data_IF_347788938062
#
_entry.id   IF_347788938062
#
_cell.length_a   1.000
_cell.length_b   1.000
_cell.length_c   1.000
_cell.angle_alpha   90.00
_cell.angle_beta   90.00
_cell.angle_gamma   90.00
#
_symmetry.space_group_name_H-M   'P 1'
#
loop_
_entity.id
_entity.type
_entity.pdbx_description
1 polymer ?
#
# COMPACT_ATOMS: atom_id res chain seq x y z
N UNK A 1 -16.45 75.40 -21.56
CA UNK A 1 -15.21 75.36 -21.19
C UNK A 1 -15.59 73.95 -21.12
N UNK A 2 -16.61 72.81 -20.93
CA UNK A 2 -17.03 72.08 -20.77
C UNK A 2 -16.44 70.73 -22.03
N UNK A 3 -16.25 71.16 -23.49
CA UNK A 3 -15.87 70.60 -24.22
C UNK A 3 -14.18 70.44 -24.02
N UNK A 4 -13.12 70.94 -24.21
CA UNK A 4 -12.08 71.11 -23.73
C UNK A 4 -11.41 69.70 -22.87
N UNK A 5 -11.87 69.83 -21.77
CA UNK A 5 -11.81 68.45 -20.44
C UNK A 5 -12.46 67.19 -21.18
N UNK A 6 -13.36 67.00 -22.11
CA UNK A 6 -14.12 65.63 -22.10
C UNK A 6 -13.51 65.04 -23.35
N UNK A 7 -12.82 66.09 -24.48
CA UNK A 7 -11.64 65.84 -25.30
C UNK A 7 -10.51 65.48 -24.97
N UNK A 8 -9.56 66.02 -23.98
CA UNK A 8 -8.48 65.57 -23.40
C UNK A 8 -8.52 63.84 -22.69
N UNK A 9 -9.47 63.88 -21.86
CA UNK A 9 -10.17 62.64 -21.43
C UNK A 9 -9.97 61.03 -22.23
N UNK A 10 -10.69 61.98 -23.53
CA UNK A 10 -11.03 61.10 -24.29
C UNK A 10 -9.95 60.26 -25.27
N UNK A 11 -9.06 61.54 -25.45
CA UNK A 11 -7.35 60.88 -25.82
C UNK A 11 -6.45 60.26 -24.82
N UNK A 12 -6.49 60.45 -23.63
CA UNK A 12 -5.87 59.92 -22.57
C UNK A 12 -6.74 58.45 -22.65
N UNK A 13 -7.59 58.25 -22.60
CA UNK A 13 -8.33 56.67 -22.37
C UNK A 13 -8.22 55.61 -23.57
N UNK A 14 -8.33 56.45 -24.67
CA UNK A 14 -7.37 55.62 -26.51
C UNK A 14 -6.25 55.92 -26.09
N UNK A 15 -5.11 56.51 -25.96
CA UNK A 15 -4.14 55.89 -25.71
C UNK A 15 -3.40 54.96 -24.51
N UNK A 16 -4.02 55.14 -23.53
CA UNK A 16 -4.43 54.25 -22.49
C UNK A 16 -4.79 52.56 -23.25
N UNK A 17 -5.99 52.42 -23.90
CA UNK A 17 -6.41 51.29 -24.45
C UNK A 17 -5.29 50.57 -25.65
N UNK A 18 -4.69 51.38 -26.30
CA UNK A 18 -3.75 51.32 -27.72
C UNK A 18 -2.47 50.82 -26.67
N UNK A 19 -2.13 51.36 -25.59
CA UNK A 19 -0.96 51.06 -24.83
C UNK A 19 -1.24 49.53 -23.95
N UNK A 20 -2.20 49.27 -23.54
CA UNK A 20 -2.99 47.92 -23.35
C UNK A 20 -2.61 46.74 -24.37
N UNK A 21 -3.63 47.20 -25.15
CA UNK A 21 -3.60 46.22 -26.48
C UNK A 21 -2.40 45.98 -27.08
N UNK A 22 -1.17 46.84 -27.70
CA UNK A 22 -0.24 46.64 -27.56
C UNK A 22 1.04 45.80 -27.04
N UNK A 23 0.74 46.09 -25.08
CA UNK A 23 1.57 45.32 -24.42
C UNK A 23 0.45 43.65 -24.39
N UNK A 24 -1.00 43.37 -24.99
CA UNK A 24 -1.23 42.05 -24.73
C UNK A 24 -0.48 41.72 -26.31
N UNK A 25 -0.78 42.24 -27.37
CA UNK A 25 -0.03 41.28 -28.79
C UNK A 25 1.42 41.24 -28.33
N UNK A 26 2.04 42.58 -28.02
CA UNK A 26 3.50 42.39 -27.61
C UNK A 26 3.64 40.95 -26.74
N UNK A 27 3.08 41.34 -25.73
CA UNK A 27 3.64 40.35 -24.43
C UNK A 27 3.34 38.78 -24.66
N UNK A 28 2.40 38.84 -25.64
CA UNK A 28 2.59 37.11 -26.50
C UNK A 28 3.66 36.68 -27.03
N UNK A 29 4.61 37.64 -27.57
CA UNK A 29 5.56 37.35 -28.52
C UNK A 29 6.97 37.29 -27.43
N UNK A 30 6.41 37.04 -26.06
CA UNK A 30 7.96 36.82 -25.45
C UNK A 30 7.86 35.55 -24.34
N UNK A 31 6.59 35.09 -24.52
CA UNK A 31 6.26 33.73 -23.31
C UNK A 31 5.23 32.77 -24.43
N UNK A 32 5.86 31.55 -24.13
CA UNK A 32 6.02 30.16 -25.04
C UNK A 32 6.54 29.92 -25.85
N UNK A 33 7.84 29.26 -26.03
CA UNK A 33 8.51 28.58 -27.17
C UNK A 33 9.69 27.66 -26.01
N UNK A 34 9.80 27.63 -25.29
CA UNK A 34 10.96 26.91 -24.70
C UNK A 34 10.22 25.12 -23.88
N UNK A 35 9.00 25.21 -23.98
CA UNK A 35 8.62 23.53 -23.31
C UNK A 35 8.34 22.39 -24.53
N UNK A 36 9.24 22.56 -25.47
CA UNK A 36 9.20 21.55 -26.78
C UNK A 36 10.88 21.17 -26.89
N UNK A 37 11.40 20.24 -25.97
CA UNK A 37 12.14 19.50 -26.24
C UNK A 37 13.08 18.89 -25.44
N UNK A 38 11.94 17.85 -23.79
CA UNK A 38 12.86 16.79 -23.29
C UNK A 38 12.92 15.25 -24.07
N UNK A 39 12.91 14.91 -25.09
CA UNK A 39 13.15 13.45 -25.49
C UNK A 39 14.53 13.51 -25.98
N UNK A 40 15.56 13.42 -25.30
CA UNK A 40 16.85 12.82 -25.93
C UNK A 40 16.63 11.81 -27.07
N UNK A 41 18.04 11.51 -27.73
CA UNK A 41 18.35 10.65 -28.64
C UNK A 41 17.74 9.38 -28.21
N UNK A 42 18.22 8.77 -27.16
CA UNK A 42 18.37 8.17 -26.21
C UNK A 42 16.84 7.66 -25.93
N UNK A 43 16.10 8.38 -25.38
CA UNK A 43 14.45 8.24 -25.29
C UNK A 43 13.84 8.14 -26.40
N UNK A 44 14.08 8.74 -27.42
CA UNK A 44 13.49 8.24 -29.06
C UNK A 44 13.97 6.97 -29.11
N UNK A 45 15.24 6.77 -28.64
CA UNK A 45 14.82 4.99 -29.76
C UNK A 45 14.48 4.03 -28.51
N UNK A 46 14.18 4.33 -27.13
CA UNK A 46 13.56 3.60 -26.60
C UNK A 46 12.09 3.38 -27.18
N UNK A 47 11.65 4.50 -27.36
CA UNK A 47 9.76 4.82 -27.62
C UNK A 47 9.73 4.11 -29.42
N UNK A 48 10.69 3.85 -30.06
CA UNK A 48 11.31 3.36 -31.46
C UNK A 48 11.27 1.67 -31.17
N UNK A 49 11.70 1.50 -30.53
CA UNK A 49 11.84 0.22 -30.03
C UNK A 49 11.12 -0.90 -29.54
N UNK A 50 10.16 0.03 -28.26
CA UNK A 50 8.73 -0.07 -27.62
C UNK A 50 7.53 -0.76 -28.88
N UNK A 51 7.40 0.56 -30.03
CA UNK A 51 6.61 0.94 -30.66
C UNK A 51 7.19 -0.11 -31.92
N UNK A 52 8.15 -0.39 -32.63
CA UNK A 52 7.85 -1.61 -33.33
C UNK A 52 8.71 -3.08 -32.63
N UNK A 53 8.30 -3.58 -31.84
CA UNK A 53 7.69 -4.63 -30.78
C UNK A 53 6.28 -4.65 -30.84
N UNK A 54 5.75 -3.53 -30.49
CA UNK A 54 4.41 -3.85 -29.81
C UNK A 54 3.71 -3.73 -31.31
N UNK A 55 3.55 -3.30 -32.30
CA UNK A 55 3.11 -2.77 -33.88
C UNK A 55 3.48 -3.54 -34.84
N UNK A 56 4.42 -4.60 -34.90
CA UNK A 56 5.32 -5.07 -35.81
C UNK A 56 5.86 -6.73 -35.34
N UNK A 57 5.70 -6.89 -34.06
CA UNK A 57 5.89 -8.39 -33.43
C UNK A 57 4.67 -9.57 -34.01
N UNK A 58 5.04 -10.66 -34.23
CA UNK A 58 4.04 -11.57 -35.04
C UNK A 58 2.90 -12.06 -34.03
N UNK A 59 3.40 -12.06 -32.70
CA UNK A 59 2.46 -12.24 -31.82
C UNK A 59 1.75 -11.28 -30.57
N UNK A 60 1.34 -11.01 -30.61
CA UNK A 60 0.58 -10.39 -28.81
C UNK A 60 1.74 -10.29 -27.89
N UNK A 61 2.23 -9.14 -27.67
CA UNK A 61 3.14 -8.79 -26.64
C UNK A 61 2.51 -7.67 -25.39
N UNK A 62 3.03 -8.21 -24.37
CA UNK A 62 2.63 -7.79 -22.96
C UNK A 62 2.62 -6.17 -22.75
N UNK A 63 2.84 -5.06 -23.71
CA UNK A 63 3.32 -4.20 -23.25
C UNK A 63 3.76 -3.44 -22.17
N UNK A 64 3.08 -3.61 -20.99
CA UNK A 64 3.44 -3.58 -19.40
C UNK A 64 4.41 -4.36 -18.65
N UNK A 65 4.46 -5.65 -19.16
CA UNK A 65 5.77 -6.33 -18.69
C UNK A 65 6.93 -6.23 -19.42
N UNK A 66 6.81 -5.49 -20.74
CA UNK A 66 8.08 -5.77 -21.68
C UNK A 66 8.45 -4.34 -21.22
N UNK A 67 7.73 -3.27 -20.88
CA UNK A 67 8.65 -1.80 -20.02
C UNK A 67 9.35 -2.52 -18.43
N UNK A 68 8.50 -3.08 -18.40
CA UNK A 68 8.86 -3.47 -16.29
C UNK A 68 10.14 -4.25 -16.64
N UNK A 69 10.42 -4.71 -17.17
CA UNK A 69 11.35 -5.78 -17.85
C UNK A 69 12.86 -5.03 -18.13
N UNK A 70 12.64 -4.10 -19.24
CA UNK A 70 13.17 -3.34 -19.57
C UNK A 70 13.84 -2.37 -18.79
N UNK A 71 12.63 -1.74 -17.70
CA UNK A 71 13.55 -0.98 -16.61
C UNK A 71 14.42 -1.88 -15.75
N UNK A 72 13.69 -3.04 -15.26
CA UNK A 72 14.81 -4.05 -14.56
C UNK A 72 16.52 -4.10 -15.33
N UNK A 73 16.75 -4.29 -16.75
CA UNK A 73 17.63 -4.82 -16.96
C UNK A 73 18.07 -3.49 -16.92
N UNK A 74 17.52 -2.14 -17.57
CA UNK A 74 18.63 -0.68 -17.15
C UNK A 74 19.54 -0.22 -15.86
N UNK A 75 18.51 -0.56 -14.79
CA UNK A 75 19.08 -0.65 -13.11
C UNK A 75 19.91 -2.72 -13.22
N UNK A 76 20.04 -2.80 -13.51
CA UNK A 76 20.99 -4.08 -13.38
C UNK A 76 22.41 -3.91 -13.48
N UNK A 77 22.75 -2.61 -14.78
CA UNK A 77 24.04 -2.24 -15.21
C UNK A 77 24.71 -1.33 -14.39
N UNK A 78 24.01 -0.85 -13.48
CA UNK A 78 23.99 0.60 -12.57
C UNK A 78 25.05 -0.34 -11.23
N UNK A 79 23.83 -1.05 -10.36
CA UNK A 79 24.59 -1.12 -9.18
C UNK A 79 24.23 -1.78 -8.40
N UNK A 80 24.36 -3.30 -7.61
CA UNK A 80 23.69 -4.22 -7.12
C UNK A 80 22.44 -3.67 -6.03
N UNK A 81 22.39 -2.83 -5.91
CA UNK A 81 21.58 -2.06 -4.47
C UNK A 81 20.27 -1.65 -5.27
N UNK A 82 20.59 -1.42 -6.62
CA UNK A 82 19.15 -0.82 -7.55
C UNK A 82 18.21 -1.73 -7.92
N UNK A 83 17.13 -1.35 -7.37
CA UNK A 83 16.40 -2.49 -7.98
C UNK A 83 14.64 -1.51 -7.78
N UNK A 84 13.98 -2.33 -9.05
CA UNK A 84 12.99 -1.62 -9.61
C UNK A 84 12.19 -2.24 -8.64
N UNK A 85 10.56 -2.21 -8.54
CA UNK A 85 9.57 -2.53 -7.82
C UNK A 85 8.26 -1.76 -8.59
N UNK A 86 7.55 -3.00 -9.25
CA UNK A 86 6.08 -2.78 -9.70
C UNK A 86 5.06 -1.96 -9.18
N UNK A 87 4.15 -1.07 -9.37
CA UNK A 87 3.10 -0.90 -8.34
C UNK A 87 2.18 -2.32 -7.93
N UNK A 88 2.40 -3.12 -7.69
CA UNK A 88 1.85 -4.50 -7.46
C UNK A 88 2.80 -4.60 -6.19
N UNK A 89 3.99 -4.87 -6.38
CA UNK A 89 5.27 -5.02 -5.54
C UNK A 89 5.14 -3.62 -4.15
N UNK A 90 4.95 -2.98 -4.67
CA UNK A 90 5.00 -1.45 -3.70
C UNK A 90 4.07 -2.21 -2.93
N UNK A 91 2.44 -2.59 -3.76
CA UNK A 91 1.41 -2.28 -2.63
C UNK A 91 1.64 -3.66 -1.69
N UNK A 92 2.13 -4.69 -2.17
CA UNK A 92 2.23 -5.72 -0.98
C UNK A 92 3.43 -5.77 -0.05
N UNK A 93 4.49 -4.92 -0.27
CA UNK A 93 5.30 -4.39 0.40
C UNK A 93 5.06 -3.18 1.88
N UNK A 94 4.18 -2.49 0.92
CA UNK A 94 3.03 -1.73 2.31
C UNK A 94 2.36 -2.06 2.82
N UNK A 95 1.36 -2.95 2.30
CA UNK A 95 0.55 -3.91 3.15
C UNK A 95 1.13 -4.10 4.72
N UNK A 96 1.71 -5.24 5.35
CA UNK A 96 1.70 -5.12 5.95
C UNK A 96 2.36 -4.12 7.39
N UNK A 97 3.14 -3.04 6.64
CA UNK A 97 3.08 -1.63 7.64
C UNK A 97 1.91 -1.01 7.66
N UNK A 98 1.14 -1.02 6.52
CA UNK A 98 -0.22 -0.24 7.27
C UNK A 98 -0.61 -0.73 8.38
N UNK A 99 -0.14 -2.01 8.99
CA UNK A 99 -0.67 -2.09 10.86
C UNK A 99 -2.42 -2.29 10.39
N UNK A 100 -2.87 -3.09 9.10
CA UNK A 100 -4.39 -3.54 8.90
C UNK A 100 -4.41 -3.54 7.53
N UNK A 101 -5.38 -4.68 6.94
CA UNK A 101 -5.64 -4.82 5.81
C UNK A 101 -7.20 -4.89 5.73
N UNK A 102 -8.26 -4.27 4.19
CA UNK A 102 -9.66 -4.61 4.60
C UNK A 102 -10.37 -5.82 3.97
N UNK A 103 -10.87 -6.84 4.44
CA UNK A 103 -11.11 -8.29 4.14
C UNK A 103 -11.83 -8.82 4.96
N UNK A 104 -11.92 -10.00 5.01
CA UNK A 104 -13.21 -11.02 5.91
C UNK A 104 -12.74 -11.63 7.20
N UNK A 105 -11.25 -11.70 7.04
CA UNK A 105 -10.59 -11.83 8.21
C UNK A 105 -10.70 -13.31 8.59
N UNK A 106 -9.89 -14.51 7.65
CA UNK A 106 -9.58 -15.61 8.22
C UNK A 106 -8.11 -16.12 8.16
N UNK A 107 -8.24 -17.35 8.59
CA UNK A 107 -6.57 -17.73 8.34
C UNK A 107 -6.82 -18.61 7.50
N UNK A 108 -6.14 -19.14 6.39
CA UNK A 108 -6.72 -20.19 5.84
C UNK A 108 -5.62 -21.03 4.85
N UNK A 109 -5.85 -22.29 4.59
CA UNK A 109 -4.42 -22.68 3.62
C UNK A 109 -5.51 -23.58 2.50
N UNK A 110 -4.24 -23.73 1.20
CA UNK A 110 -5.26 -24.35 0.38
C UNK A 110 -4.90 -26.48 0.50
N UNK A 111 -5.99 -27.02 0.73
CA UNK A 111 -5.66 -28.19 0.47
C UNK A 111 -6.40 -29.01 -0.45
N UNK A 112 -6.00 -29.76 -1.17
CA UNK A 112 -6.51 -30.64 -2.15
C UNK A 112 -7.65 -29.07 -3.21
N UNK A 113 -7.15 -28.28 -3.45
CA UNK A 113 -7.68 -26.94 -4.53
C UNK A 113 -8.38 -26.83 -3.70
N UNK A 114 -8.79 -26.89 -2.10
CA UNK A 114 -10.00 -25.64 -1.80
C UNK A 114 -9.50 -24.90 -0.55
N UNK A 115 -10.07 -23.76 -0.46
CA UNK A 115 -9.72 -23.30 0.91
C UNK A 115 -10.20 -23.50 1.71
N UNK A 116 -9.26 -24.15 3.04
CA UNK A 116 -9.82 -24.17 4.10
C UNK A 116 -9.24 -23.53 5.48
N UNK A 117 -10.75 -23.25 6.13
CA UNK A 117 -10.42 -22.09 7.45
C UNK A 117 -9.35 -23.15 8.58
N UNK A 118 -8.05 -23.02 8.36
CA UNK A 118 -7.87 -22.81 9.70
C UNK A 118 -8.61 -21.91 10.89
N UNK A 119 -8.92 -20.81 11.14
CA UNK A 119 -9.21 -20.26 11.82
C UNK A 119 -9.65 -18.79 11.59
N UNK A 120 -10.97 -18.25 12.22
CA UNK A 120 -11.47 -16.93 11.75
C UNK A 120 -10.49 -15.87 12.40
N UNK A 121 -10.00 -14.62 12.05
CA UNK A 121 -9.59 -13.92 13.01
C UNK A 121 -10.40 -13.65 14.21
N UNK A 122 -9.87 -13.41 15.63
CA UNK A 122 -10.82 -12.93 16.73
C UNK A 122 -11.63 -11.74 16.73
N UNK A 123 -12.95 -11.68 17.29
CA UNK A 123 -13.63 -10.33 16.76
C UNK A 123 -13.86 -10.02 15.23
N UNK A 124 -13.11 -10.44 14.58
CA UNK A 124 -12.99 -10.57 12.92
C UNK A 124 -14.59 -10.67 12.70
N UNK A 125 -14.29 -10.01 10.86
CA UNK A 125 -16.06 -10.45 10.25
C UNK A 125 -16.70 -11.47 10.36
N UNK A 126 -15.23 -12.41 9.61
CA UNK A 126 -16.09 -13.91 9.50
C UNK A 126 -16.18 -14.46 10.81
N UNK A 127 -15.51 -14.50 12.01
CA UNK A 127 -15.97 -14.64 13.56
C UNK A 127 -17.25 -14.36 13.70
N UNK A 128 -17.91 -13.18 13.16
CA UNK A 128 -19.25 -12.32 13.72
C UNK A 128 -20.44 -12.97 12.63
N UNK A 129 -19.67 -13.03 11.51
CA UNK A 129 -20.67 -13.73 10.49
C UNK A 129 -20.77 -15.58 11.12
N UNK A 130 -20.17 -16.30 12.09
CA UNK A 130 -20.23 -17.50 12.19
C UNK A 130 -19.36 -17.97 11.01
N UNK A 131 -18.56 -18.05 10.82
CA UNK A 131 -17.53 -18.86 10.32
C UNK A 131 -16.55 -19.60 11.45
N UNK A 132 -16.29 -20.86 11.07
CA UNK A 132 -15.54 -21.91 11.98
C UNK A 132 -14.19 -22.31 11.43
N UNK A 133 -13.64 -22.55 12.80
CA UNK A 133 -12.29 -23.35 12.14
C UNK A 133 -12.90 -24.76 11.45
N UNK A 134 -12.31 -25.12 10.47
CA UNK A 134 -12.71 -26.93 9.45
C UNK A 134 -13.71 -26.07 8.43
N UNK A 135 -13.90 -25.21 8.20
CA UNK A 135 -15.17 -24.36 7.33
C UNK A 135 -13.74 -24.61 6.00
N UNK A 136 -15.21 -25.23 4.80
CA UNK A 136 -14.25 -24.74 3.43
C UNK A 136 -15.13 -23.96 2.46
N UNK A 137 -14.04 -22.98 2.32
CA UNK A 137 -15.07 -22.02 1.43
C UNK A 137 -15.09 -22.79 -0.19
N UNK A 138 -16.07 -23.12 -1.05
CA UNK A 138 -16.42 -23.24 -1.92
C UNK A 138 -16.83 -22.42 -3.10
N UNK A 139 -17.13 -21.41 -2.78
CA UNK A 139 -17.77 -20.30 -3.44
C UNK A 139 -17.64 -19.12 -2.98
N UNK A 140 -17.01 -17.77 -3.59
CA UNK A 140 -16.97 -16.20 -3.34
C UNK A 140 -17.98 -15.46 -4.10
N UNK A 141 -18.48 -14.55 -4.08
CA UNK A 141 -19.78 -14.17 -4.51
C UNK A 141 -20.74 -15.40 -5.47
N UNK A 142 -20.75 -15.16 -7.14
CA UNK A 142 -21.13 -16.14 -8.01
C UNK A 142 -19.50 -16.62 -8.45
N UNK A 143 -18.37 -17.06 -8.11
CA UNK A 143 -17.37 -17.62 -8.42
C UNK A 143 -17.08 -18.63 -7.33
N UNK A 144 -17.35 -20.18 -8.14
CA UNK A 144 -16.34 -21.36 -7.45
C UNK A 144 -14.92 -21.30 -7.64
N UNK A 145 -14.65 -21.07 -6.42
CA UNK A 145 -12.93 -21.48 -5.91
C UNK A 145 -12.71 -22.56 -5.98
N UNK A 146 -13.66 -23.90 -5.03
CA UNK A 146 -12.75 -25.24 -5.19
C UNK A 146 -12.81 -25.98 -6.54
N UNK A 147 -11.88 -26.69 -6.57
CA UNK A 147 -11.48 -27.96 -7.59
C UNK A 147 -11.81 -26.91 -9.11
N UNK A 148 -11.09 -26.01 -9.15
CA UNK A 148 -10.46 -24.55 -10.55
C UNK A 148 -9.62 -24.23 -10.75
N UNK A 149 -8.33 -24.81 -9.63
CA UNK A 149 -6.91 -24.60 -9.49
C UNK A 149 -6.58 -23.24 -9.65
N UNK A 150 -7.41 -22.58 -9.28
CA UNK A 150 -7.27 -21.03 -8.53
C UNK A 150 -5.93 -20.76 -7.71
N UNK A 151 -5.24 -19.59 -8.02
CA UNK A 151 -4.41 -19.24 -7.16
C UNK A 151 -4.73 -18.40 -5.76
N UNK A 152 -3.71 -18.70 -5.20
CA UNK A 152 -3.77 -17.88 -3.97
C UNK A 152 -3.73 -16.72 -3.98
N UNK A 153 -3.49 -15.89 -4.69
CA UNK A 153 -3.90 -14.26 -5.14
C UNK A 153 -4.60 -14.15 -5.67
N UNK A 154 -5.48 -14.85 -6.54
CA UNK A 154 -6.78 -14.67 -7.50
C UNK A 154 -7.81 -14.90 -6.04
N UNK A 155 -7.42 -15.95 -4.93
CA UNK A 155 -8.58 -16.16 -4.28
C UNK A 155 -8.59 -15.13 -3.04
N UNK A 156 -7.60 -14.69 -2.51
CA UNK A 156 -7.10 -13.20 -2.11
C UNK A 156 -7.31 -11.92 -2.26
N UNK A 157 -7.80 -11.89 -3.76
CA UNK A 157 -8.19 -10.64 -4.40
C UNK A 157 -9.78 -10.87 -4.03
N UNK A 158 -10.44 -11.74 -4.26
CA UNK A 158 -11.88 -12.13 -4.17
C UNK A 158 -12.63 -11.74 -2.77
N UNK A 159 -11.36 -11.97 -1.97
CA UNK A 159 -11.53 -11.99 -0.30
C UNK A 159 -11.62 -11.16 0.15
N UNK A 160 -10.64 -10.27 -0.49
CA UNK A 160 -10.15 -8.87 -0.04
C UNK A 160 -11.26 -7.94 -0.58
N UNK A 161 -11.29 -6.64 -0.23
CA UNK A 161 -12.42 -5.39 -0.75
C UNK A 161 -12.46 -4.28 0.57
N UNK A 162 -12.90 -3.04 -0.14
CA UNK A 162 -13.16 -1.98 0.42
C UNK A 162 -13.98 -2.07 2.15
N UNK A 163 -13.68 -1.59 2.69
CA UNK A 163 -14.27 -2.35 3.99
C UNK A 163 -16.17 -1.64 3.89
N UNK A 164 -16.29 -2.47 4.64
CA UNK A 164 -18.34 -2.11 4.63
C UNK A 164 -18.69 -2.86 3.18
N UNK A 165 -18.36 -3.04 2.40
CA UNK A 165 -18.56 -3.72 1.15
C UNK A 165 -19.20 -5.79 1.98
N UNK A 166 -20.19 -5.99 1.37
CA UNK A 166 -20.82 -7.64 1.55
C UNK A 166 -19.67 -8.52 0.39
N UNK A 167 -19.73 -9.37 1.17
CA UNK A 167 -19.02 -10.69 0.15
C UNK A 167 -20.22 -11.84 0.57
N UNK A 168 -20.41 -12.62 -0.02
CA UNK A 168 -21.27 -13.79 -0.07
C UNK A 168 -20.55 -15.49 -0.40
N UNK A 169 -20.68 -15.91 0.71
CA UNK A 169 -19.73 -17.11 0.77
C UNK A 169 -20.65 -18.64 0.84
N UNK A 170 -20.30 -19.62 -0.19
CA UNK A 170 -20.53 -20.59 0.31
C UNK A 170 -19.66 -21.83 0.92
N UNK A 171 -19.96 -22.48 2.07
CA UNK A 171 -19.07 -22.92 2.91
C UNK A 171 -19.79 -24.13 2.98
N UNK A 172 -18.49 -25.64 2.74
CA UNK A 172 -18.84 -26.65 3.19
C UNK A 172 -18.62 -26.94 4.54
N UNK A 173 -19.94 -27.49 5.37
CA UNK A 173 -18.86 -27.26 7.21
C UNK A 173 -19.48 -28.97 7.74
N UNK A 174 -18.29 -29.91 8.23
CA UNK A 174 -18.41 -31.09 8.30
C UNK A 174 -19.44 -31.02 9.46
N UNK A 175 -20.24 -32.39 8.96
CA UNK A 175 -21.38 -32.59 9.98
C UNK A 175 -23.06 -31.68 9.32
N UNK A 176 -22.72 -30.89 8.43
CA UNK A 176 -23.63 -30.18 7.40
C UNK A 176 -24.34 -31.07 6.76
N UNK A 177 -25.36 -30.95 6.20
CA UNK A 177 -25.67 -32.04 5.10
C UNK A 177 -26.16 -31.19 3.49
N UNK A 178 -26.02 -29.98 3.99
CA UNK A 178 -25.91 -28.97 2.61
C UNK A 178 -25.14 -28.02 2.61
N UNK A 179 -24.71 -27.66 1.86
CA UNK A 179 -23.82 -25.90 1.89
C UNK A 179 -24.45 -25.02 2.59
N UNK A 180 -23.70 -24.23 3.68
CA UNK A 180 -24.41 -22.49 4.04
C UNK A 180 -23.82 -21.70 3.33
N UNK A 181 -24.49 -20.56 3.24
CA UNK A 181 -24.51 -19.39 2.86
C UNK A 181 -24.51 -18.57 4.67
N UNK A 182 -23.31 -17.55 3.83
CA UNK A 182 -22.50 -16.61 4.47
C UNK A 182 -22.71 -15.46 3.81
N UNK A 183 -23.49 -14.25 4.57
CA UNK A 183 -23.03 -12.65 4.36
C UNK A 183 -22.15 -12.27 4.93
N UNK A 184 -21.22 -11.92 4.56
CA UNK A 184 -19.69 -11.11 5.34
C UNK A 184 -19.43 -9.56 4.90
N UNK A 185 -19.36 -9.24 5.66
CA UNK A 185 -19.20 -7.20 5.34
C UNK A 185 -18.00 -7.26 5.56
N UNK A 186 -16.84 -6.92 5.18
CA UNK A 186 -15.68 -6.68 4.83
C UNK A 186 -15.24 -5.29 6.30
N UNK A 187 -14.55 -5.81 6.66
CA UNK A 187 -14.10 -4.30 8.08
C UNK A 187 -12.66 -4.61 7.84
N UNK A 188 -12.02 -4.13 8.38
CA UNK A 188 -10.18 -3.46 9.22
C UNK A 188 -9.55 -5.21 9.90
N UNK A 189 -9.13 -5.76 9.14
CA UNK A 189 -7.89 -6.75 10.00
C UNK A 189 -6.66 -6.64 10.30
N UNK A 190 -6.70 -6.41 12.01
CA UNK A 190 -5.46 -5.37 12.30
C UNK A 190 -3.84 -6.69 11.49
N UNK A 191 -2.91 -5.95 11.29
CA UNK A 191 -1.92 -6.71 10.99
C UNK A 191 -0.51 -6.23 12.28
N UNK A 192 -0.60 -7.42 13.26
CA UNK A 192 0.41 -7.32 14.18
C UNK A 192 2.19 -7.01 13.73
N UNK A 193 2.29 -5.83 14.29
CA UNK A 193 3.69 -5.86 14.70
C UNK A 193 4.27 -6.75 15.38
N UNK A 194 3.66 -6.69 16.09
CA UNK A 194 4.47 -7.72 17.36
C UNK A 194 3.37 -9.23 17.37
N UNK A 195 4.61 -10.26 17.07
CA UNK A 195 3.83 -11.85 17.12
C UNK A 195 4.00 -12.43 18.67
N UNK A 196 5.17 -12.10 19.26
CA UNK A 196 5.18 -12.67 20.48
C UNK A 196 5.36 -11.50 21.60
N UNK A 197 4.41 -11.84 22.77
CA UNK A 197 5.34 -11.18 24.13
C UNK A 197 4.74 -11.82 25.00
N UNK A 198 5.71 -12.21 26.02
CA UNK A 198 5.29 -13.07 27.41
C UNK A 198 6.36 -13.01 28.70
N UNK A 199 6.14 -13.59 29.89
CA UNK A 199 7.14 -13.40 30.60
C UNK A 199 8.39 -14.45 30.15
N UNK A 200 8.81 -14.76 30.33
CA UNK A 200 10.31 -16.16 29.75
C UNK A 200 10.40 -16.56 31.17
N UNK A 201 10.83 -15.60 32.13
CA UNK A 201 11.15 -16.09 33.65
C UNK A 201 10.80 -14.78 34.67
N UNK A 202 10.44 -15.28 35.99
CA UNK A 202 10.02 -13.96 36.75
C UNK A 202 10.79 -13.08 36.80
N UNK A 203 10.13 -11.52 36.74
CA UNK A 203 10.49 -10.48 36.42
C UNK A 203 11.59 -10.31 34.82
N UNK A 204 11.35 -11.23 34.29
CA UNK A 204 11.95 -11.07 32.72
C UNK A 204 10.86 -11.08 31.63
N UNK A 205 10.07 -10.57 31.23
CA UNK A 205 9.83 -10.01 29.63
C UNK A 205 10.00 -10.26 28.89
N UNK A 206 9.35 -10.66 27.61
CA UNK A 206 9.84 -11.17 26.09
C UNK A 206 9.20 -10.49 25.30
N UNK A 207 9.66 -9.31 24.04
CA UNK A 207 8.62 -9.09 23.11
C UNK A 207 9.31 -9.08 21.89
N UNK A 208 8.57 -9.92 20.97
CA UNK A 208 9.59 -10.08 19.59
C UNK A 208 8.77 -9.00 18.30
N UNK A 209 9.59 -8.56 17.54
CA UNK A 209 8.54 -7.47 16.66
C UNK A 209 9.57 -7.78 15.51
N UNK A 210 8.54 -8.02 14.59
CA UNK A 210 8.66 -8.60 13.35
C UNK A 210 9.35 -8.15 11.76
N UNK A 211 8.37 -6.56 12.45
CA UNK A 211 8.60 -5.56 11.35
C UNK A 211 8.12 -4.09 12.09
N UNK A 212 8.40 -3.09 11.54
CA UNK A 212 7.96 -1.75 11.83
C UNK A 212 6.89 -1.60 11.73
N UNK A 213 5.60 -1.59 11.76
CA UNK A 213 4.60 -0.71 10.75
C UNK A 213 3.91 0.28 11.83
N UNK A 214 2.82 0.85 11.05
CA UNK A 214 1.82 1.63 11.53
C UNK A 214 1.43 2.02 13.45
N UNK A 215 1.38 0.40 13.39
CA UNK A 215 0.40 0.29 14.94
C UNK A 215 1.80 -0.29 15.74
N UNK A 216 3.06 -0.27 15.70
CA UNK A 216 4.19 -0.72 16.21
C UNK A 216 4.47 -0.08 17.58
N UNK A 217 4.42 1.02 17.86
CA UNK A 217 4.77 1.65 18.89
C UNK A 217 3.34 1.18 19.72
N UNK A 218 2.28 1.87 19.66
CA UNK A 218 0.83 1.25 20.31
C UNK A 218 0.81 -0.05 20.65
N UNK A 219 0.99 -1.39 19.70
CA UNK A 219 1.52 -2.47 20.65
C UNK A 219 1.80 -2.82 20.84
N UNK A 220 3.35 -2.02 21.48
CA UNK A 220 4.93 -2.20 21.87
C UNK A 220 4.24 -1.42 23.75
N UNK A 221 3.41 -0.28 23.37
CA UNK A 221 3.05 0.13 24.74
C UNK A 221 1.83 -0.72 25.72
N UNK A 222 1.60 -0.85 25.32
CA UNK A 222 0.21 -2.44 25.66
C UNK A 222 1.19 -3.62 26.00
N UNK A 223 2.05 -4.18 25.25
CA UNK A 223 2.47 -5.35 25.52
C UNK A 223 3.27 -4.86 27.00
N UNK A 224 4.35 -3.91 26.74
CA UNK A 224 4.79 -3.71 27.87
C UNK A 224 4.26 -2.95 29.36
N UNK A 225 3.20 -2.34 29.04
CA UNK A 225 2.23 -2.33 30.18
C UNK A 225 1.78 -3.73 30.63
N UNK A 226 0.88 -4.57 30.20
CA UNK A 226 0.80 -5.87 30.30
C UNK A 226 1.73 -6.72 31.35
N UNK A 227 3.25 -6.86 30.39
CA UNK A 227 4.20 -7.61 31.61
C UNK A 227 4.61 -7.31 32.54
N UNK A 228 4.47 -5.61 32.52
CA UNK A 228 4.73 -4.77 34.12
C UNK A 228 3.64 -5.19 35.10
N UNK A 229 2.59 -5.31 34.75
CA UNK A 229 1.48 -5.57 35.76
C UNK A 229 2.00 -7.35 36.45
N UNK A 230 2.63 -7.85 35.18
CA UNK A 230 2.79 -9.33 35.47
C UNK A 230 4.22 -9.33 36.75
N UNK A 231 4.74 -8.20 36.25
CA UNK A 231 5.99 -8.22 37.27
C UNK A 231 6.92 -8.06 36.53
N UNK A 232 7.38 -8.18 35.62
CA UNK A 232 8.08 -7.78 34.68
C UNK A 232 9.06 -6.41 35.35
N UNK A 233 10.68 -6.58 35.26
CA UNK A 233 11.40 -5.73 35.36
C UNK A 233 12.67 -5.66 34.38
N UNK A 234 12.54 -6.78 33.91
CA UNK A 234 13.76 -6.82 32.77
C UNK A 234 13.20 -7.08 31.36
N UNK A 235 13.71 -6.43 30.44
CA UNK A 235 13.15 -6.76 28.76
C UNK A 235 13.91 -7.54 27.70
N UNK A 236 13.76 -8.30 27.53
CA UNK A 236 14.28 -9.04 26.23
C UNK A 236 13.54 -8.13 25.02
N UNK A 237 14.24 -7.47 24.30
CA UNK A 237 13.28 -6.81 23.01
C UNK A 237 13.96 -7.75 21.74
N UNK A 238 13.50 -8.62 21.50
CA UNK A 238 13.80 -9.35 20.19
C UNK A 238 13.64 -8.70 18.49
N UNK A 239 14.73 -8.35 18.12
CA UNK A 239 13.80 -8.08 16.79
C UNK A 239 15.25 -8.68 15.69
N UNK A 240 15.17 -9.84 15.71
CA UNK A 240 16.18 -11.08 14.80
C UNK A 240 15.09 -11.21 14.01
N UNK A 241 15.60 -11.12 12.63
CA UNK A 241 14.62 -11.06 11.63
C UNK A 241 13.74 -10.23 11.32
N UNK A 242 13.74 -9.28 11.22
CA UNK A 242 12.93 -7.52 11.53
C UNK A 242 13.81 -6.91 10.32
N UNK A 243 12.99 -6.80 9.25
CA UNK A 243 13.31 -5.98 7.85
C UNK A 243 13.27 -4.61 7.90
N UNK A 244 13.00 -4.06 8.91
CA UNK A 244 12.78 -2.69 9.03
C UNK A 244 11.25 -2.43 9.12
N UNK A 245 10.90 -1.54 8.13
CA UNK A 245 9.65 -0.32 8.06
C UNK A 245 9.72 1.12 8.61
N UNK A 246 8.61 1.26 9.00
CA UNK A 246 8.84 3.33 9.12
C UNK A 246 9.39 3.49 10.64
N UNK A 247 10.36 4.41 9.77
CA UNK A 247 11.24 5.16 10.58
C UNK A 247 10.78 5.71 12.07
N UNK A 248 9.32 6.53 11.87
CA UNK A 248 9.11 6.70 12.76
C UNK A 248 8.70 5.86 13.82
N UNK A 249 8.16 4.24 13.70
CA UNK A 249 7.62 3.93 14.35
C UNK A 249 8.91 3.13 15.24
N UNK A 250 10.10 3.29 14.43
CA UNK A 250 11.31 2.83 15.07
C UNK A 250 11.56 3.67 16.25
N UNK A 251 11.49 5.07 15.85
CA UNK A 251 11.80 6.15 16.91
C UNK A 251 10.97 6.21 17.99
N UNK A 252 9.56 6.34 18.08
CA UNK A 252 8.83 6.04 18.75
C UNK A 252 9.19 5.37 19.56
N UNK A 253 9.40 4.06 19.61
CA UNK A 253 9.85 2.67 20.22
C UNK A 253 10.97 3.08 20.92
N UNK A 254 11.97 3.64 20.50
CA UNK A 254 13.50 3.72 21.12
C UNK A 254 12.92 5.05 22.09
N UNK A 255 12.03 5.68 21.67
CA UNK A 255 11.86 7.13 23.04
C UNK A 255 11.47 6.29 24.17
N UNK A 256 10.78 5.38 24.13
CA UNK A 256 10.16 4.43 25.81
C UNK A 256 11.39 4.21 26.46
N UNK A 257 12.52 4.00 25.77
CA UNK A 257 14.15 3.50 26.82
C UNK A 257 14.74 4.55 27.00
N UNK A 258 15.07 5.98 26.39
CA UNK A 258 15.96 7.07 26.40
C UNK A 258 15.55 8.07 27.18
N UNK A 259 16.39 8.81 27.84
CA UNK A 259 16.37 9.95 28.27
C UNK A 259 15.69 11.15 27.83
N UNK A 260 14.74 12.08 27.93
CA UNK A 260 14.52 13.56 27.53
C UNK A 260 15.64 13.65 27.05
N UNK A 261 15.64 14.57 25.86
CA UNK A 261 16.50 15.24 25.23
C UNK A 261 18.07 14.52 24.29
N UNK A 262 17.77 13.27 24.31
CA UNK A 262 18.85 12.29 23.44
C UNK A 262 18.65 12.52 22.21
N UNK A 263 19.61 12.63 21.52
CA UNK A 263 19.34 12.36 19.78
C UNK A 263 19.27 10.97 19.34
N UNK A 264 17.90 10.61 18.84
CA UNK A 264 17.37 9.48 18.59
C UNK A 264 18.34 9.13 17.00
N UNK A 265 18.26 10.11 15.89
CA UNK A 265 17.91 9.95 14.99
C UNK A 265 18.32 11.28 14.01
N UNK A 266 19.69 11.43 12.97
CA UNK A 266 19.24 12.55 11.99
C UNK A 266 19.36 11.86 10.49
N UNK A 267 19.21 12.64 9.83
CA UNK A 267 19.34 11.71 8.47
C UNK A 267 20.22 13.07 7.48
N UNK A 268 21.28 13.40 6.70
CA UNK A 268 21.98 13.98 6.21
C UNK A 268 21.49 13.76 4.58
N UNK A 269 20.99 14.86 3.85
CA UNK A 269 20.53 14.89 2.10
C UNK A 269 21.32 15.39 1.75
#
# INVERSE_FOLDING_TARGET
>A
MMNKFISGFLHCFFCYVLIFFYSIIFGQKGIDVQAQNVITPALRKLQIAEFAISNLYVDKVDEDKLVEEGITQMLFGLDPHSTYSNAEEVKKMNEPLSGNFEGIGVQFNIIEDTLFVIQPVNNGPSERAGILAGDRIVSVNDTTIAGVQMSSEEIMSRLRGQKGTKVNLRIVRRGANESLLFTVTRDKIPILSLDAFYMVQPQIGYIHIEHFGATTAGEFKEALTKLQKEGMKNLILDLQGNGGGYLNAAIDLADEFLNREELIVYTEG
#
